data_IF_706578110791
#
_entry.id   IF_706578110791
#
_cell.length_a   1.000
_cell.length_b   1.000
_cell.length_c   1.000
_cell.angle_alpha   90.00
_cell.angle_beta   90.00
_cell.angle_gamma   90.00
#
_symmetry.space_group_name_H-M   'P 1'
#
loop_
_entity.id
_entity.type
_entity.pdbx_description
1 polymer ?
#
# COMPACT_ATOMS: atom_id res chain seq x y z
N UNK A 1 43.06 -6.61 7.34
CA UNK A 1 41.89 -5.10 8.17
C UNK A 1 40.71 -4.87 7.56
N UNK A 2 40.92 -4.39 5.92
CA UNK A 2 40.34 -4.11 4.52
C UNK A 2 38.94 -4.43 3.97
N UNK A 3 38.86 -5.65 3.69
CA UNK A 3 37.85 -7.04 3.90
C UNK A 3 36.73 -6.12 5.14
N UNK A 4 37.03 -6.53 6.76
CA UNK A 4 35.80 -6.13 7.39
C UNK A 4 35.20 -4.77 7.05
N UNK A 5 36.45 -3.79 6.89
CA UNK A 5 35.21 -2.22 6.60
C UNK A 5 34.87 -2.40 5.38
N UNK A 6 34.88 -3.05 4.31
CA UNK A 6 33.84 -3.08 3.09
C UNK A 6 32.77 -3.37 3.85
N UNK A 7 32.69 -5.34 4.45
CA UNK A 7 31.75 -5.99 4.52
C UNK A 7 30.53 -4.80 5.05
N UNK A 8 31.15 -4.04 6.69
CA UNK A 8 31.01 -3.04 7.59
C UNK A 8 29.81 -2.09 6.33
N UNK A 9 30.83 -1.57 5.50
CA UNK A 9 29.66 -0.63 4.70
C UNK A 9 28.61 -0.87 3.81
N UNK A 10 29.00 -1.91 3.65
CA UNK A 10 27.85 -3.07 3.11
C UNK A 10 26.41 -3.19 3.67
N UNK A 11 26.85 -3.73 5.02
CA UNK A 11 25.52 -3.72 5.88
C UNK A 11 25.34 -2.70 6.29
N UNK A 12 26.17 -1.40 6.30
CA UNK A 12 25.37 -0.38 6.79
C UNK A 12 24.47 0.13 5.41
N UNK A 13 24.91 0.20 4.48
CA UNK A 13 24.16 0.65 3.16
C UNK A 13 22.54 -0.37 2.88
N UNK A 14 22.98 -1.69 3.14
CA UNK A 14 21.75 -2.44 2.98
C UNK A 14 20.62 -2.59 3.63
N UNK A 15 21.32 -1.70 5.34
CA UNK A 15 20.72 -2.15 6.67
C UNK A 15 19.70 -0.77 6.61
N UNK A 16 20.17 0.39 5.58
CA UNK A 16 19.58 1.75 5.77
C UNK A 16 18.26 1.55 4.33
N UNK A 17 18.78 0.95 3.71
CA UNK A 17 17.73 0.55 2.25
C UNK A 17 16.83 -0.64 2.53
N UNK A 18 17.13 -1.43 3.25
CA UNK A 18 15.26 -1.89 4.16
C UNK A 18 15.08 -1.55 5.29
N UNK A 19 15.18 -0.59 5.94
CA UNK A 19 14.47 0.50 6.85
C UNK A 19 13.54 1.46 5.84
N UNK A 20 13.95 1.93 5.12
CA UNK A 20 13.52 2.20 3.81
C UNK A 20 12.26 1.84 3.34
N UNK A 21 12.44 1.04 2.90
CA UNK A 21 12.11 0.03 2.08
C UNK A 21 10.75 -0.31 3.07
N UNK A 22 10.76 -1.09 4.78
CA UNK A 22 9.55 -1.35 5.16
C UNK A 22 8.56 -0.28 5.82
N UNK A 23 9.29 0.82 6.01
CA UNK A 23 8.57 2.06 6.61
C UNK A 23 7.47 2.40 5.54
N UNK A 24 8.37 2.53 3.80
CA UNK A 24 7.66 2.45 2.80
C UNK A 24 6.24 1.93 2.31
N UNK A 25 6.75 0.57 2.73
CA UNK A 25 5.59 -0.54 2.24
C UNK A 25 4.48 -0.02 3.23
N UNK A 26 4.69 -0.53 4.41
CA UNK A 26 3.86 -0.49 5.48
C UNK A 26 3.31 0.93 5.77
N UNK A 27 3.52 2.25 5.27
CA UNK A 27 2.69 3.73 5.38
C UNK A 27 1.95 3.39 4.43
N UNK A 28 2.20 3.22 3.02
CA UNK A 28 1.31 2.97 1.66
C UNK A 28 0.42 2.74 2.21
N UNK A 29 0.67 1.52 2.77
CA UNK A 29 -0.87 0.47 3.30
C UNK A 29 -1.56 1.54 4.13
N UNK A 30 -0.83 1.86 5.36
CA UNK A 30 -1.51 2.38 6.14
C UNK A 30 -2.69 3.70 5.70
N UNK A 31 -1.93 4.75 4.81
CA UNK A 31 -2.45 5.47 4.18
C UNK A 31 -3.40 5.30 3.09
N UNK A 32 -3.74 4.51 2.57
CA UNK A 32 -4.75 3.61 1.94
C UNK A 32 -5.21 2.21 2.45
N UNK A 33 -5.55 2.29 3.46
CA UNK A 33 -6.10 0.86 4.31
C UNK A 33 -7.64 0.58 3.88
N UNK A 34 -8.48 1.42 3.45
CA UNK A 34 -9.97 1.28 2.36
C UNK A 34 -9.49 0.32 1.29
N UNK A 35 -8.70 0.78 0.54
CA UNK A 35 -8.21 0.15 -0.63
C UNK A 35 -7.61 -1.09 -0.57
N UNK A 36 -6.68 -0.77 0.68
CA UNK A 36 -6.16 -2.24 1.04
C UNK A 36 -6.80 -2.81 1.59
N UNK A 37 -7.93 -3.45 2.28
CA UNK A 37 -9.00 -4.44 2.85
C UNK A 37 -9.60 -4.63 1.50
N UNK A 38 -10.34 -3.59 0.33
CA UNK A 38 -10.85 -4.41 -0.33
C UNK A 38 -9.72 -4.92 -1.71
N UNK A 39 -8.80 -4.81 -1.59
CA UNK A 39 -7.44 -5.40 -2.33
C UNK A 39 -7.54 -6.84 -1.25
N UNK A 40 -6.98 -7.18 0.38
CA UNK A 40 -7.33 -8.22 0.28
C UNK A 40 -8.74 -9.23 0.41
N UNK A 41 -9.77 -8.52 0.35
CA UNK A 41 -10.63 -9.26 0.01
C UNK A 41 -11.25 -9.61 -1.32
N UNK A 42 -10.41 -9.26 -2.44
CA UNK A 42 -10.61 -9.80 -3.36
C UNK A 42 -9.04 -10.98 -4.09
N UNK A 43 -8.38 -11.24 -2.36
CA UNK A 43 -7.48 -12.10 -3.05
C UNK A 43 -8.15 -13.78 -2.89
N UNK A 44 -7.46 -14.76 -3.76
CA UNK A 44 -8.03 -16.24 -3.49
C UNK A 44 -8.42 -17.01 -2.48
N UNK A 45 -7.04 -16.99 -1.87
CA UNK A 45 -6.99 -17.69 -0.21
C UNK A 45 -6.95 -16.77 0.62
N UNK A 46 -7.12 -15.49 1.18
CA UNK A 46 -6.70 -14.61 2.27
C UNK A 46 -7.91 -13.83 2.47
N UNK A 47 -9.03 -13.70 1.82
CA UNK A 47 -9.97 -12.87 1.88
C UNK A 47 -11.08 -12.99 3.28
N UNK A 48 -10.81 -14.31 3.43
CA UNK A 48 -11.58 -14.60 5.05
C UNK A 48 -10.50 -14.17 6.03
N UNK A 49 -9.42 -13.61 5.86
CA UNK A 49 -8.53 -13.03 6.75
C UNK A 49 -8.68 -11.25 6.42
N UNK A 50 -9.12 -10.83 5.57
CA UNK A 50 -9.00 -9.49 5.23
C UNK A 50 -9.50 -8.62 6.75
N UNK A 51 -10.43 -8.87 7.24
CA UNK A 51 -10.79 -7.96 8.07
C UNK A 51 -9.43 -8.00 9.62
N UNK A 52 -8.61 -8.82 9.56
CA UNK A 52 -7.63 -9.00 10.39
C UNK A 52 -6.45 -8.93 9.66
N UNK A 53 -5.88 -8.76 8.25
CA UNK A 53 -4.75 -8.67 7.85
C UNK A 53 -4.30 -6.97 7.81
N UNK A 54 -5.80 -6.63 7.26
CA UNK A 54 -5.58 -4.89 6.64
C UNK A 54 -5.02 -4.14 7.71
N UNK A 55 -5.01 -4.64 8.94
CA UNK A 55 -4.49 -4.06 10.20
C UNK A 55 -3.51 -4.38 10.50
N UNK A 56 -3.30 -5.57 10.66
CA UNK A 56 -1.60 -6.95 11.21
C UNK A 56 -0.54 -6.33 9.83
N UNK A 57 -1.05 -6.55 8.73
CA UNK A 57 0.42 -6.24 7.82
C UNK A 57 1.03 -5.26 7.77
N UNK A 58 0.11 -4.10 7.60
CA UNK A 58 0.93 -2.51 7.72
C UNK A 58 2.11 -2.00 9.07
N UNK A 59 1.46 -2.68 10.22
CA UNK A 59 1.55 -2.76 11.57
C UNK A 59 2.91 -3.61 11.44
N UNK A 60 3.02 -5.13 11.33
CA UNK A 60 4.36 -5.77 11.10
C UNK A 60 5.23 -5.38 10.24
N UNK A 61 4.94 -4.78 9.16
CA UNK A 61 5.56 -4.05 8.06
C UNK A 61 6.84 -3.23 8.34
N UNK A 62 6.21 -1.94 9.92
CA UNK A 62 6.59 -0.82 10.31
C UNK A 62 7.46 -1.26 11.43
N UNK A 63 7.04 -2.61 12.25
CA UNK A 63 7.46 -2.75 13.07
C UNK A 63 8.93 -3.71 13.04
N UNK A 64 9.17 -4.27 11.55
CA UNK A 64 10.28 -4.79 10.93
C UNK A 64 11.17 -3.60 11.03
N UNK A 65 10.83 -2.38 10.06
CA UNK A 65 11.34 -1.16 9.98
C UNK A 65 12.60 -0.66 11.11
N UNK A 66 11.30 -1.19 11.99
CA UNK A 66 11.74 0.21 13.65
C UNK A 66 12.95 -1.13 14.45
N UNK A 67 12.47 -2.77 13.98
CA UNK A 67 13.54 -3.23 14.64
C UNK A 67 15.04 -3.40 14.43
N UNK A 68 14.89 -3.15 12.73
CA UNK A 68 15.96 -2.58 12.08
C UNK A 68 16.54 -1.29 12.47
N UNK A 69 15.72 -0.57 12.61
CA UNK A 69 16.68 1.11 13.00
C UNK A 69 16.66 0.95 14.60
N UNK A 70 16.59 -0.15 15.67
CA UNK A 70 17.12 0.17 16.66
C UNK A 70 18.33 -0.77 16.87
N UNK A 71 19.33 0.31 17.52
CA UNK A 71 20.98 0.30 17.43
C UNK A 71 20.86 -1.09 18.69
N UNK A 72 19.81 -2.57 18.64
CA UNK A 72 20.28 -3.63 19.47
C UNK A 72 20.56 -4.62 18.75
N UNK A 73 21.04 -5.06 19.00
CA UNK A 73 21.49 -6.43 17.89
C UNK A 73 20.83 -7.72 18.24
N UNK A 74 20.06 -7.81 19.50
CA UNK A 74 18.96 -8.84 19.47
C UNK A 74 17.39 -8.34 18.47
N UNK A 75 17.21 -7.05 18.38
CA UNK A 75 15.99 -6.57 17.67
C UNK A 75 16.70 -6.63 16.23
N UNK A 76 17.76 -6.28 16.03
CA UNK A 76 17.98 -6.35 14.55
C UNK A 76 18.22 -7.93 14.09
N UNK A 77 18.83 -8.60 14.80
CA UNK A 77 18.51 -9.80 14.14
C UNK A 77 17.08 -9.98 14.22
N UNK A 78 16.44 -9.99 15.25
CA UNK A 78 14.83 -10.62 14.90
C UNK A 78 14.07 -9.45 13.40
N UNK A 79 14.35 -8.52 13.42
CA UNK A 79 14.05 -7.58 11.99
C UNK A 79 14.62 -8.52 10.56
N UNK A 80 15.77 -8.76 10.59
CA UNK A 80 16.56 -9.49 9.46
C UNK A 80 15.59 -10.95 9.35
N UNK A 81 15.48 -11.52 10.64
CA UNK A 81 14.68 -12.75 10.20
C UNK A 81 13.29 -12.89 9.85
N UNK A 82 12.47 -12.06 10.38
CA UNK A 82 10.80 -11.37 10.06
C UNK A 82 10.63 -10.97 8.85
N UNK A 83 11.71 -9.74 8.58
CA UNK A 83 11.74 -9.93 7.03
C UNK A 83 11.91 -10.59 5.97
N UNK A 84 12.79 -11.51 6.09
CA UNK A 84 13.32 -12.43 5.05
C UNK A 84 12.03 -13.05 5.73
N UNK A 85 11.59 -13.76 6.14
CA UNK A 85 10.17 -14.82 6.38
C UNK A 85 9.08 -13.94 5.62
N UNK A 86 9.09 -12.84 5.75
CA UNK A 86 7.57 -12.06 5.33
C UNK A 86 7.78 -11.93 3.28
N UNK A 87 9.15 -11.62 3.37
CA UNK A 87 9.82 -11.57 2.02
C UNK A 87 9.03 -12.85 1.00
N UNK A 88 9.97 -13.86 1.96
CA UNK A 88 9.60 -15.20 1.15
C UNK A 88 8.12 -15.65 1.36
N UNK A 89 7.64 -15.77 2.26
CA UNK A 89 6.14 -16.18 2.60
C UNK A 89 5.40 -14.85 0.93
N UNK A 90 5.58 -13.63 1.13
CA UNK A 90 5.29 -13.05 0.22
C UNK A 90 5.40 -13.49 -1.45
N UNK A 91 6.66 -14.09 -1.88
CA UNK A 91 7.16 -14.71 -2.77
C UNK A 91 6.57 -15.81 -3.14
N UNK A 92 6.42 -16.49 -2.32
CA UNK A 92 5.53 -17.81 -2.51
C UNK A 92 4.12 -17.51 -3.37
N UNK A 93 3.88 -16.21 -2.13
CA UNK A 93 2.42 -16.08 -2.76
C UNK A 93 1.75 -15.66 -4.15
N UNK A 94 3.13 -14.41 -4.38
CA UNK A 94 2.96 -14.32 -5.47
C UNK A 94 3.60 -15.52 -7.10
N UNK A 95 4.73 -16.52 -6.55
CA UNK A 95 4.96 -17.14 -7.16
C UNK A 95 4.04 -18.03 -7.82
N UNK A 96 2.90 -18.54 -6.71
CA UNK A 96 1.46 -18.95 -7.35
C UNK A 96 0.98 -18.51 -8.45
N UNK A 97 0.40 -16.94 -8.72
CA UNK A 97 -0.16 -16.24 -9.32
C UNK A 97 0.50 -16.49 -10.19
N UNK A 98 2.41 -16.23 -10.49
CA UNK A 98 2.90 -15.97 -12.08
C UNK A 98 3.07 -17.35 -12.01
N UNK A 99 2.43 -18.72 -11.93
CA UNK A 99 2.68 -20.00 -12.29
C UNK A 99 0.97 -20.75 -12.52
N UNK A 100 0.06 -19.57 -12.84
CA UNK A 100 -1.23 -19.85 -13.03
C UNK A 100 -2.18 -20.67 -12.27
N UNK A 101 -1.74 -20.76 -10.85
CA UNK A 101 -2.42 -21.72 -9.78
C UNK A 101 -3.90 -21.16 -9.77
N UNK A 102 -3.34 -19.83 -9.78
CA UNK A 102 -5.16 -19.16 -9.19
C UNK A 102 -5.83 -19.31 -10.77
N UNK A 103 -7.27 -19.70 -10.70
CA UNK A 103 -8.15 -19.35 -11.34
C UNK A 103 -8.27 -17.98 -12.05
N UNK A 104 -8.34 -16.92 -11.19
CA UNK A 104 -8.08 -15.62 -11.54
C UNK A 104 -7.39 -14.80 -10.92
N UNK A 105 -6.50 -13.59 -11.59
CA UNK A 105 -5.65 -13.36 -10.61
C UNK A 105 -5.94 -12.30 -10.05
N UNK A 106 -5.84 -11.34 -8.79
CA UNK A 106 -6.67 -10.30 -7.90
C UNK A 106 -5.82 -9.08 -8.65
N UNK A 107 -7.17 -7.91 -8.46
CA UNK A 107 -6.40 -6.68 -8.95
C UNK A 107 -5.46 -6.40 -7.70
N UNK A 108 -4.20 -5.77 -8.45
CA UNK A 108 -3.42 -4.92 -7.40
C UNK A 108 -3.65 -3.29 -7.82
N UNK A 109 -4.52 -3.37 -6.21
CA UNK A 109 -5.51 -2.01 -6.56
C UNK A 109 -5.04 -1.16 -5.50
N UNK A 110 -3.40 -1.60 -4.66
CA UNK A 110 -3.26 -0.23 -3.59
C UNK A 110 -1.53 -0.05 -3.18
N UNK A 111 -0.89 0.00 -4.27
CA UNK A 111 0.37 0.50 -4.09
C UNK A 111 0.64 0.83 -5.31
N UNK A 112 1.79 1.33 -5.14
CA UNK A 112 2.84 1.96 -6.73
C UNK A 112 3.10 0.62 -7.30
N UNK A 113 2.55 -0.51 -7.35
CA UNK A 113 2.77 -1.81 -8.05
C UNK A 113 1.43 -1.99 -9.01
N UNK A 114 0.27 -0.88 -8.84
CA UNK A 114 -0.64 -1.17 -9.77
C UNK A 114 -0.70 -1.40 -11.10
N UNK A 115 0.74 -0.61 -11.18
CA UNK A 115 0.68 -0.35 -12.62
C UNK A 115 2.38 -1.58 -13.28
N UNK A 116 2.43 -2.83 -12.20
CA UNK A 116 3.65 -3.51 -12.51
C UNK A 116 2.84 -5.21 -12.99
N UNK A 117 3.78 -5.68 -13.73
CA UNK A 117 3.52 -7.68 -13.80
C UNK A 117 3.98 -8.03 -12.85
N UNK A 118 3.07 -9.05 -12.11
CA UNK A 118 3.37 -9.91 -11.34
C UNK A 118 4.75 -10.89 -11.40
N UNK A 119 5.32 -11.17 -12.84
CA UNK A 119 6.45 -11.27 -13.16
C UNK A 119 7.61 -10.11 -12.73
N UNK A 120 7.45 -8.77 -12.79
CA UNK A 120 8.25 -7.94 -12.15
C UNK A 120 8.24 -8.08 -10.63
N UNK A 121 6.85 -7.71 -10.11
CA UNK A 121 6.59 -7.91 -8.85
C UNK A 121 7.30 -8.87 -7.90
N UNK A 122 7.48 -10.33 -8.59
CA UNK A 122 8.20 -11.31 -8.31
C UNK A 122 9.80 -10.93 -8.20
N UNK A 123 10.23 -10.85 -9.20
CA UNK A 123 11.84 -10.40 -9.43
C UNK A 123 12.13 -9.27 -8.21
N UNK A 124 11.14 -8.24 -7.73
CA UNK A 124 11.31 -7.50 -7.23
C UNK A 124 11.55 -8.05 -5.87
N UNK A 125 10.52 -9.05 -5.17
CA UNK A 125 10.44 -9.41 -4.06
C UNK A 125 11.85 -10.36 -3.87
N UNK A 126 12.11 -10.95 -4.87
CA UNK A 126 12.80 -12.22 -4.72
C UNK A 126 14.56 -11.19 -4.59
N UNK A 127 14.65 -10.03 -5.06
CA UNK A 127 16.04 -8.73 -4.74
C UNK A 127 16.05 -8.83 -3.31
N UNK A 128 15.05 -8.27 -3.13
CA UNK A 128 15.08 -7.53 -1.79
C UNK A 128 15.08 -8.77 -0.68
N UNK A 129 14.45 -10.30 -0.64
CA UNK A 129 14.62 -11.19 -0.18
C UNK A 129 16.30 -11.37 -0.17
N UNK A 130 17.22 -11.28 -1.41
CA UNK A 130 18.39 -11.52 -1.43
C UNK A 130 19.50 -10.38 -0.46
N UNK A 131 18.86 -9.18 -0.53
CA UNK A 131 19.29 -8.42 0.55
C UNK A 131 18.91 -8.46 1.79
N UNK A 132 17.38 -9.36 2.34
CA UNK A 132 17.51 -9.24 4.09
C UNK A 132 18.22 -10.64 3.94
N UNK A 133 18.62 -11.65 3.23
CA UNK A 133 19.65 -12.39 3.93
C UNK A 133 20.54 -12.44 4.09
N UNK A 134 21.16 -11.50 2.52
CA UNK A 134 22.59 -10.87 3.03
C UNK A 134 22.74 -10.04 4.16
N UNK A 135 21.95 -8.89 4.37
CA UNK A 135 22.04 -8.40 5.75
C UNK A 135 21.94 -9.09 7.24
N UNK A 136 21.26 -10.31 6.84
CA UNK A 136 21.16 -11.28 7.81
C UNK A 136 22.25 -12.05 8.28
N UNK A 137 23.13 -12.34 7.26
CA UNK A 137 24.86 -13.36 7.28
C UNK A 137 25.55 -11.99 7.56
N UNK A 138 25.45 -10.47 7.15
CA UNK A 138 26.63 -9.70 7.45
C UNK A 138 26.64 -9.14 8.87
N UNK A 139 25.08 -9.05 9.45
CA UNK A 139 24.89 -8.66 10.66
C UNK A 139 25.27 -9.70 11.66
N UNK A 140 25.32 -11.34 11.69
CA UNK A 140 26.56 -11.78 13.04
C UNK A 140 27.69 -12.00 12.66
N UNK A 141 28.25 -11.21 11.61
CA UNK A 141 29.84 -10.96 11.56
C UNK A 141 30.17 -9.52 12.39
N UNK A 142 29.08 -8.41 12.25
CA UNK A 142 29.58 -7.07 12.43
C UNK A 142 29.06 -7.04 14.04
N UNK A 143 28.15 -7.91 14.67
CA UNK A 143 27.99 -8.01 16.20
C UNK A 143 29.08 -7.59 17.00
N UNK A 144 30.51 -8.68 16.31
CA UNK A 144 32.13 -8.52 17.20
C UNK A 144 32.96 -7.66 17.32
N UNK A 145 32.68 -6.43 16.02
CA UNK A 145 33.38 -5.48 15.94
C UNK A 145 32.97 -3.68 16.45
N UNK A 146 31.90 -4.02 17.60
CA UNK A 146 32.26 -2.87 18.40
C UNK A 146 31.72 -1.26 18.49
N UNK A 147 31.35 -1.58 17.34
CA UNK A 147 30.61 0.12 16.63
C UNK A 147 29.21 0.32 16.88
N UNK A 148 28.47 0.80 17.99
CA UNK A 148 27.56 0.82 18.73
C UNK A 148 26.48 1.54 18.87
N UNK A 149 27.14 3.13 18.87
CA UNK A 149 26.28 4.10 19.54
C UNK A 149 26.23 5.14 17.56
N UNK A 150 27.12 5.26 16.85
CA UNK A 150 26.80 6.42 15.65
C UNK A 150 25.97 6.23 15.05
N UNK A 151 25.98 4.75 14.89
CA UNK A 151 25.01 4.03 13.72
C UNK A 151 23.67 3.85 14.14
N UNK A 152 23.66 3.45 15.43
CA UNK A 152 22.05 3.76 15.60
C UNK A 152 21.23 5.01 15.72
N UNK A 153 22.04 6.30 15.79
CA UNK A 153 21.59 7.49 16.00
C UNK A 153 21.06 7.76 14.38
N UNK A 154 22.29 7.77 13.20
CA UNK A 154 21.52 7.79 12.05
C UNK A 154 20.59 6.60 11.46
N UNK A 155 20.15 5.59 12.25
CA UNK A 155 19.15 4.68 11.35
C UNK A 155 17.83 4.92 12.33
N UNK A 156 17.70 5.47 13.30
CA UNK A 156 16.65 6.32 13.98
C UNK A 156 16.08 7.27 13.17
N UNK A 157 17.21 8.20 12.88
CA UNK A 157 17.37 9.68 12.15
C UNK A 157 16.31 9.09 10.52
N UNK A 158 17.32 8.35 10.06
CA UNK A 158 16.53 7.50 8.43
C UNK A 158 14.80 7.27 8.58
N UNK A 159 14.44 6.33 9.97
CA UNK A 159 13.28 5.47 9.98
C UNK A 159 12.35 7.12 10.37
N UNK A 160 12.81 7.59 10.98
CA UNK A 160 11.65 8.99 11.48
C UNK A 160 12.10 10.25 10.27
N UNK A 161 12.81 10.51 9.35
CA UNK A 161 12.68 11.47 8.14
C UNK A 161 11.86 10.43 7.08
N UNK A 162 12.22 8.61 7.02
CA UNK A 162 11.17 8.22 6.12
C UNK A 162 9.60 7.89 6.44
N UNK A 163 9.40 8.21 7.68
CA UNK A 163 8.45 8.31 7.84
C UNK A 163 7.41 9.35 7.85
N UNK A 164 8.25 10.63 8.25
CA UNK A 164 7.82 12.31 8.28
C UNK A 164 7.64 12.70 6.38
N UNK A 165 8.39 12.26 5.92
CA UNK A 165 8.24 12.00 4.23
C UNK A 165 7.61 11.57 3.54
N UNK A 166 7.22 10.35 3.73
CA UNK A 166 5.92 9.45 3.57
C UNK A 166 4.79 10.28 3.91
N UNK A 167 4.60 10.76 5.07
CA UNK A 167 3.51 11.08 6.03
C UNK A 167 2.99 12.54 4.96
N UNK A 168 4.45 13.35 4.47
CA UNK A 168 4.09 14.74 3.96
C UNK A 168 3.57 14.33 2.63
N UNK A 169 4.54 13.43 1.57
CA UNK A 169 4.21 12.95 0.93
C UNK A 169 2.44 12.91 0.15
N UNK A 170 2.25 11.86 0.77
CA UNK A 170 0.98 11.22 1.00
C UNK A 170 -0.29 12.10 1.51
N UNK A 171 -0.25 13.05 2.47
CA UNK A 171 -0.74 14.41 2.79
C UNK A 171 -0.80 15.41 1.56
N UNK A 172 0.04 15.85 0.93
CA UNK A 172 0.14 16.56 -0.49
C UNK A 172 -0.57 15.80 -1.50
N UNK A 173 -0.73 14.44 -2.11
CA UNK A 173 -1.35 13.57 -2.56
C UNK A 173 -2.74 13.53 -2.55
N UNK A 174 -3.35 13.22 -1.33
CA UNK A 174 -4.93 13.59 -0.89
C UNK A 174 -4.96 14.89 -1.14
N UNK A 175 -4.11 16.02 -0.73
CA UNK A 175 -5.11 17.56 -0.80
C UNK A 175 -5.09 18.16 -2.26
N UNK A 176 -3.78 17.38 -3.13
CA UNK A 176 -3.49 17.99 -4.51
C UNK A 176 -4.45 16.83 -5.06
N UNK A 177 -5.32 15.80 -5.15
CA UNK A 177 -6.42 15.16 -5.78
C UNK A 177 -7.64 15.92 -5.07
N UNK A 178 -8.05 16.10 -4.15
CA UNK A 178 -9.11 16.79 -3.17
C UNK A 178 -9.22 18.27 -4.02
N UNK A 179 -8.65 18.91 -4.44
CA UNK A 179 -8.52 20.12 -4.97
C UNK A 179 -8.64 20.07 -6.94
N UNK A 180 -8.10 19.05 -7.26
CA UNK A 180 -8.43 18.21 -8.66
C UNK A 180 -9.88 18.15 -8.44
N UNK A 181 -10.25 17.11 -7.50
CA UNK A 181 -11.80 17.11 -8.03
C UNK A 181 -12.73 18.37 -7.09
N UNK A 182 -12.32 18.71 -6.76
CA UNK A 182 -12.89 20.45 -6.82
C UNK A 182 -13.42 21.93 -7.88
N UNK A 183 -12.12 21.12 -9.04
CA UNK A 183 -11.97 21.57 -10.44
C UNK A 183 -12.82 21.13 -11.42
N UNK A 184 -12.38 19.42 -10.99
CA UNK A 184 -13.23 17.93 -11.44
C UNK A 184 -14.84 18.40 -11.24
N UNK A 185 -15.33 19.25 -10.45
CA UNK A 185 -17.36 18.95 -10.65
C UNK A 185 -17.69 18.06 -12.43
N UNK A 186 -18.34 17.09 -12.00
CA UNK A 186 -18.61 17.01 -13.71
C UNK A 186 -19.57 18.28 -14.20
N UNK A 187 -19.13 18.70 -15.37
CA UNK A 187 -19.77 19.95 -16.17
C UNK A 187 -21.72 19.06 -16.83
N UNK A 188 -21.42 18.02 -16.17
CA UNK A 188 -22.89 17.72 -16.60
C UNK A 188 -24.29 18.15 -15.48
N UNK A 189 -23.95 18.65 -14.42
CA UNK A 189 -25.07 19.09 -13.27
C UNK A 189 -25.89 20.35 -13.84
N UNK A 190 -25.11 20.97 -14.83
CA UNK A 190 -25.72 22.03 -15.54
C UNK A 190 -26.41 21.64 -16.93
N UNK A 191 -26.76 20.20 -17.46
CA UNK A 191 -27.62 20.14 -18.34
C UNK A 191 -28.55 21.22 -18.44
N UNK A 192 -28.74 22.48 -18.01
CA UNK A 192 -30.14 23.38 -18.71
C UNK A 192 -30.48 22.63 -19.87
N UNK A 193 -31.31 21.57 -20.31
CA UNK A 193 -32.06 21.23 -20.81
C UNK A 193 -32.66 22.52 -21.47
N UNK A 194 -32.31 22.83 -22.65
CA UNK A 194 -33.59 24.00 -22.85
C UNK A 194 -35.15 23.51 -22.80
N UNK A 195 -36.36 24.30 -22.10
CA UNK A 195 -37.42 23.67 -21.93
C UNK A 195 -37.96 24.21 -23.52
N UNK A 196 -37.68 23.19 -24.62
CA UNK A 196 -38.66 23.05 -25.52
C UNK A 196 -40.15 23.78 -25.01
N UNK A 197 -40.06 25.00 -25.43
CA UNK A 197 -41.90 25.79 -25.01
C UNK A 197 -42.61 24.92 -25.67
N UNK A 198 -43.05 24.19 -24.11
CA UNK A 198 -44.43 23.85 -23.87
C UNK A 198 -44.88 22.67 -22.77
N UNK A 199 -45.60 23.84 -21.54
CA UNK A 199 -46.16 23.07 -20.58
C UNK A 199 -45.29 22.77 -19.01
N UNK A 200 -45.99 23.36 -18.16
CA UNK A 200 -45.98 22.38 -16.98
C UNK A 200 -44.85 23.21 -15.86
N UNK A 201 -44.90 24.25 -15.29
CA UNK A 201 -44.99 24.15 -13.93
C UNK A 201 -43.91 23.54 -12.96
N UNK A 202 -43.46 24.42 -11.63
CA UNK A 202 -43.40 24.59 -10.54
C UNK A 202 -42.10 23.19 -10.21
N UNK A 203 -41.21 23.52 -10.32
CA UNK A 203 -40.08 23.00 -8.78
C UNK A 203 -38.64 23.58 -9.24
N UNK A 204 -38.24 25.40 -8.62
CA UNK A 204 -37.42 25.61 -8.43
C UNK A 204 -37.20 26.28 -6.99
N UNK A 205 -37.07 24.79 -6.22
CA UNK A 205 -36.47 25.28 -4.69
C UNK A 205 -35.91 24.34 -4.36
N UNK A 206 -35.37 24.10 -3.17
CA UNK A 206 -35.07 22.95 -2.46
C UNK A 206 -33.48 22.21 -2.97
N UNK A 207 -32.36 22.96 -3.86
CA UNK A 207 -31.66 22.58 -3.62
C UNK A 207 -30.74 23.33 -2.69
N UNK A 208 -30.41 23.43 -1.23
CA UNK A 208 -29.89 23.87 -0.79
C UNK A 208 -29.61 23.28 0.41
N UNK A 209 -29.00 22.29 0.72
CA UNK A 209 -28.92 21.38 1.87
C UNK A 209 -28.16 20.78 1.95
N UNK A 210 -26.59 21.10 1.88
CA UNK A 210 -25.63 19.95 2.05
C UNK A 210 -25.92 19.12 3.11
N UNK A 211 -25.61 17.99 3.18
CA UNK A 211 -24.80 17.13 4.15
C UNK A 211 -25.48 16.60 5.40
N UNK A 212 -25.19 15.46 5.36
CA UNK A 212 -25.47 15.04 7.40
C UNK A 212 -26.03 13.96 7.65
N UNK A 213 -25.67 12.74 7.38
CA UNK A 213 -25.74 11.40 7.94
C UNK A 213 -27.19 10.23 7.58
N UNK A 214 -27.21 9.42 7.70
CA UNK A 214 -28.08 8.19 7.82
C UNK A 214 -28.67 7.18 6.85
N UNK A 215 -28.15 6.23 6.71
CA UNK A 215 -29.97 5.11 6.88
C UNK A 215 -29.34 4.35 5.80
N UNK A 216 -29.83 2.76 5.97
CA UNK A 216 -29.49 1.32 5.82
C UNK A 216 -30.40 0.78 3.90
N UNK A 217 -31.05 1.81 3.64
CA UNK A 217 -32.29 2.06 2.58
C UNK A 217 -31.94 2.39 1.26
N UNK A 218 -31.02 1.83 0.75
CA UNK A 218 -30.65 1.65 -0.75
C UNK A 218 -30.23 1.13 -1.76
N UNK A 219 -31.14 -0.55 -1.04
CA UNK A 219 -30.99 -1.39 -2.44
C UNK A 219 -32.08 -1.42 -3.35
N UNK A 220 -32.72 -0.57 -3.06
CA UNK A 220 -33.64 -0.19 -5.03
C UNK A 220 -33.23 0.31 -6.27
N UNK A 221 -32.16 1.48 -6.17
CA UNK A 221 -32.12 1.73 -7.07
C UNK A 221 -30.60 1.58 -8.02
N UNK A 222 -29.76 0.68 -7.05
CA UNK A 222 -28.89 0.00 -7.91
C UNK A 222 -29.33 -1.53 -8.98
N UNK A 223 -30.31 -1.66 -9.08
CA UNK A 223 -30.74 -2.63 -10.19
C UNK A 223 -30.61 -2.63 -12.08
N UNK A 224 -30.65 -1.36 -12.53
CA UNK A 224 -30.23 -0.74 -13.84
C UNK A 224 -29.36 -0.50 -14.06
N UNK A 225 -27.90 -0.48 -13.24
CA UNK A 225 -26.93 -0.44 -13.49
C UNK A 225 -26.01 -1.85 -13.54
N UNK A 226 -26.41 -2.26 -14.58
CA UNK A 226 -25.87 -3.82 -14.66
C UNK A 226 -25.42 -3.73 -15.99
N UNK A 227 -24.06 -4.58 -16.49
CA UNK A 227 -23.17 -4.43 -16.90
C UNK A 227 -22.66 -3.56 -17.93
N UNK A 228 -21.51 -3.00 -16.99
CA UNK A 228 -20.49 -2.31 -18.01
C UNK A 228 -18.95 -3.14 -17.58
N UNK A 229 -18.51 -3.35 -17.84
CA UNK A 229 -16.69 -3.84 -17.92
C UNK A 229 -16.24 -2.70 -17.88
N UNK A 230 -15.59 -2.15 -16.12
CA UNK A 230 -14.83 -1.51 -16.42
C UNK A 230 -13.36 -1.45 -16.52
N UNK A 231 -12.69 -1.51 -17.50
CA UNK A 231 -11.50 -0.90 -17.55
C UNK A 231 -10.25 -0.62 -17.01
N UNK A 232 -10.96 0.53 -16.41
CA UNK A 232 -10.11 1.75 -15.61
C UNK A 232 -9.68 0.91 -13.94
N UNK A 233 -8.29 0.61 -14.06
CA UNK A 233 -7.99 -0.14 -12.46
C UNK A 233 -8.80 0.83 -11.50
N UNK A 234 -7.90 2.01 -11.90
CA UNK A 234 -8.09 2.95 -10.94
C UNK A 234 -9.49 3.07 -9.91
N UNK A 235 -10.81 2.92 -11.28
CA UNK A 235 -11.71 3.04 -10.77
C UNK A 235 -12.60 2.06 -9.92
N UNK A 236 -12.22 0.76 -10.52
CA UNK A 236 -12.28 -0.33 -9.88
C UNK A 236 -12.01 -0.72 -8.27
N UNK A 237 -11.10 0.23 -7.85
CA UNK A 237 -10.29 -0.02 -6.39
C UNK A 237 -10.97 0.91 -5.96
N UNK A 238 -12.25 1.83 -6.29
CA UNK A 238 -12.77 2.73 -5.39
C UNK A 238 -14.03 2.79 -4.50
N UNK A 239 -14.28 1.30 -5.66
CA UNK A 239 -16.25 0.97 -5.27
C UNK A 239 -15.81 -0.29 -3.93
N UNK A 240 -16.63 -0.23 -3.51
CA UNK A 240 -16.71 -1.51 -2.09
C UNK A 240 -17.30 -2.98 -2.59
N UNK A 241 -18.37 -2.67 -3.86
CA UNK A 241 -18.62 -3.69 -4.21
C UNK A 241 -18.81 -3.90 -5.65
N UNK A 242 -17.71 -4.53 -6.83
CA UNK A 242 -17.36 -5.18 -7.63
C UNK A 242 -15.96 -5.67 -7.62
N UNK A 243 -16.04 -7.17 -7.96
CA UNK A 243 -15.20 -8.15 -8.14
C UNK A 243 -14.48 -7.49 -8.82
N UNK A 244 -13.12 -7.20 -8.74
CA UNK A 244 -12.04 -6.19 -10.04
C UNK A 244 -11.95 -7.27 -10.98
N UNK A 245 -12.20 -7.15 -12.16
CA UNK A 245 -11.45 -7.88 -13.42
C UNK A 245 -9.90 -7.33 -14.11
N UNK A 246 -8.97 -7.97 -13.42
CA UNK A 246 -7.83 -7.61 -14.04
C UNK A 246 -7.46 -9.28 -14.31
#
# INVERSE_FOLDING_TARGET
MERNKNSNMIYKVIRAAMILFWVYVGMDKLWQLGAFKIALEQQPLISYLAPVIYWLLPLIEIGVGVFLAIPSARLSALGWKVSAILIFVFSIYIGLGVLNVYEKKPCMCTSFLSNISWTAHLIFNLIILGLSITGWRLHRKTINYGERALTGRTNIALFLIGFMAMGAINYWNIHYTKSKDIWYAPDSIYDYQQPNTASSNVKGLLVSTYDRYTGPYRQLFTKSLQTGSFTNQFLVCNTERRVATC
#
